data_IF_048638052466
#
_entry.id   IF_048638052466
#
_cell.length_a   1.000
_cell.length_b   1.000
_cell.length_c   1.000
_cell.angle_alpha   90.00
_cell.angle_beta   90.00
_cell.angle_gamma   90.00
#
_symmetry.space_group_name_H-M   'P 1'
#
loop_
_entity.id
_entity.type
_entity.pdbx_description
1 polymer ?
#
# COMPACT_ATOMS: atom_id res chain seq x y z
N UNK A 1 -45.07 12.44 4.45
CA UNK A 1 -43.96 13.26 4.92
C UNK A 1 -42.77 12.57 5.17
N UNK A 2 -41.97 12.39 3.95
CA UNK A 2 -40.32 11.94 4.34
C UNK A 2 -39.84 12.81 5.58
N UNK A 3 -39.41 12.33 6.62
CA UNK A 3 -38.08 12.76 7.26
C UNK A 3 -36.18 12.76 6.48
N UNK A 4 -36.19 13.58 5.84
CA UNK A 4 -34.71 13.39 5.02
C UNK A 4 -33.79 14.02 6.23
N UNK A 5 -33.10 12.73 6.87
CA UNK A 5 -32.23 13.23 7.83
C UNK A 5 -31.03 13.21 7.20
N UNK A 6 -30.33 14.65 6.95
CA UNK A 6 -29.25 15.03 6.31
C UNK A 6 -27.97 15.18 7.75
N UNK A 7 -27.40 14.19 7.47
CA UNK A 7 -26.15 14.04 8.35
C UNK A 7 -25.15 14.72 7.63
N UNK A 8 -24.65 16.07 8.05
CA UNK A 8 -23.93 17.05 7.83
C UNK A 8 -23.05 16.59 8.97
N UNK A 9 -21.57 16.18 8.72
CA UNK A 9 -20.47 16.10 9.86
C UNK A 9 -19.18 16.78 9.26
N UNK A 10 -19.03 17.85 9.60
CA UNK A 10 -18.22 19.23 9.99
C UNK A 10 -17.52 19.52 11.27
N UNK A 11 -16.29 18.57 11.26
CA UNK A 11 -15.33 18.84 12.30
C UNK A 11 -13.91 18.70 11.30
N UNK A 12 -13.14 19.87 11.34
CA UNK A 12 -12.28 20.62 11.84
C UNK A 12 -10.76 19.53 12.35
N UNK A 13 -9.71 19.67 11.45
CA UNK A 13 -8.43 19.64 11.40
C UNK A 13 -7.68 20.37 10.88
N UNK A 14 -6.96 21.60 11.46
CA UNK A 14 -5.38 22.22 10.91
C UNK A 14 -5.25 22.43 12.33
N UNK A 15 -3.91 21.99 12.66
CA UNK A 15 -2.63 22.96 11.96
C UNK A 15 -1.29 22.90 11.68
N UNK A 16 -0.55 23.15 10.75
CA UNK A 16 0.71 23.94 10.72
C UNK A 16 1.55 23.02 9.84
N UNK A 17 1.55 24.21 8.64
CA UNK A 17 3.12 23.86 8.12
C UNK A 17 3.22 25.72 7.35
N UNK A 18 3.96 25.93 8.11
CA UNK A 18 4.80 27.52 7.77
C UNK A 18 5.42 27.08 5.87
N UNK A 19 4.63 27.98 5.32
CA UNK A 19 5.63 27.97 3.77
C UNK A 19 6.87 29.31 3.55
N UNK A 20 8.07 28.40 3.61
CA UNK A 20 8.85 30.03 4.05
C UNK A 20 9.51 29.25 2.48
N UNK A 21 8.96 30.48 1.86
CA UNK A 21 10.04 30.69 0.41
C UNK A 21 11.16 32.03 0.53
N UNK A 22 12.21 31.43 0.05
CA UNK A 22 13.29 31.84 -0.26
C UNK A 22 13.99 31.69 -1.19
N UNK A 23 13.87 31.75 -2.74
CA UNK A 23 14.92 31.62 -3.81
C UNK A 23 16.00 32.10 -3.93
N UNK A 24 16.66 31.05 -4.75
CA UNK A 24 18.27 31.69 -5.63
C UNK A 24 18.56 30.54 -6.25
N UNK A 25 18.70 30.27 -7.56
CA UNK A 25 19.41 29.80 -8.22
C UNK A 25 21.04 30.37 -8.72
N UNK A 26 22.48 30.01 -9.23
CA UNK A 26 22.90 29.07 -10.12
C UNK A 26 23.96 28.70 -9.71
N UNK A 27 24.65 27.73 -9.64
CA UNK A 27 26.15 26.85 -10.13
C UNK A 27 27.15 26.84 -8.79
N UNK A 28 27.91 25.83 -8.67
CA UNK A 28 29.51 25.93 -8.36
C UNK A 28 29.97 24.51 -8.23
N UNK A 29 30.89 24.36 -8.77
CA UNK A 29 32.00 23.97 -9.24
C UNK A 29 32.38 22.87 -7.66
N UNK A 30 32.40 21.41 -8.22
CA UNK A 30 33.10 20.38 -7.56
C UNK A 30 34.62 20.45 -7.69
N UNK A 31 35.55 20.57 -6.99
CA UNK A 31 37.16 20.56 -7.72
C UNK A 31 37.24 18.92 -7.04
N UNK A 32 38.01 18.23 -8.14
CA UNK A 32 39.01 16.87 -7.75
C UNK A 32 40.02 17.20 -6.84
N UNK A 33 40.56 16.56 -6.03
CA UNK A 33 41.52 16.51 -5.11
C UNK A 33 41.59 15.35 -4.40
N UNK A 34 42.93 15.02 -5.01
CA UNK A 34 43.50 13.36 -4.05
C UNK A 34 43.94 13.90 -3.33
N UNK A 35 44.21 12.97 -1.97
CA UNK A 35 45.51 12.66 -0.97
C UNK A 35 44.71 11.59 -0.11
N UNK A 36 45.89 10.76 0.30
CA UNK A 36 46.21 9.45 1.65
C UNK A 36 46.37 10.23 2.54
N UNK A 37 45.65 9.93 3.94
CA UNK A 37 46.55 9.49 4.69
C UNK A 37 45.25 8.29 5.90
N UNK A 38 46.06 7.49 6.35
CA UNK A 38 45.49 6.23 6.80
C UNK A 38 45.03 6.63 8.66
N UNK A 39 44.60 5.95 8.84
CA UNK A 39 44.33 5.39 10.49
C UNK A 39 43.38 5.83 11.05
N UNK A 40 42.11 5.12 11.54
CA UNK A 40 41.18 4.66 12.39
C UNK A 40 40.27 3.69 11.93
N UNK A 41 40.74 2.33 12.38
CA UNK A 41 39.60 1.36 12.58
C UNK A 41 38.64 1.72 13.44
N UNK A 42 37.84 2.03 12.96
CA UNK A 42 36.15 2.37 13.55
C UNK A 42 35.56 1.13 13.50
N UNK A 43 34.99 0.30 14.26
CA UNK A 43 34.62 -1.04 14.40
C UNK A 43 33.22 -0.65 14.87
N UNK A 44 33.06 0.14 13.94
CA UNK A 44 31.17 0.55 14.41
C UNK A 44 30.17 -0.66 14.26
N UNK A 45 29.30 -1.01 15.53
CA UNK A 45 28.80 -1.81 15.69
C UNK A 45 28.44 -3.04 15.01
N UNK A 46 28.94 -3.97 14.13
CA UNK A 46 28.41 -5.08 13.28
C UNK A 46 27.56 -5.83 13.77
N UNK A 47 27.32 -6.19 15.37
CA UNK A 47 26.62 -7.30 15.99
C UNK A 47 25.01 -6.58 16.02
N UNK A 48 24.78 -5.44 16.17
CA UNK A 48 23.53 -4.97 16.02
C UNK A 48 22.29 -4.75 14.36
N UNK A 49 23.17 -4.37 13.68
CA UNK A 49 23.51 -4.40 12.14
C UNK A 49 22.85 -5.72 11.69
N UNK A 50 23.42 -6.86 12.02
CA UNK A 50 23.19 -8.15 11.22
C UNK A 50 22.01 -8.86 11.88
N UNK A 51 22.02 -8.75 13.62
CA UNK A 51 20.72 -8.97 14.06
C UNK A 51 19.19 -8.28 13.49
N UNK A 52 19.22 -7.19 13.00
CA UNK A 52 17.79 -6.48 12.36
C UNK A 52 17.76 -7.39 11.21
N UNK A 53 18.37 -7.94 10.18
CA UNK A 53 17.78 -8.44 9.27
C UNK A 53 17.82 -9.66 9.41
N UNK A 54 18.47 -10.38 10.45
CA UNK A 54 18.13 -11.69 10.53
C UNK A 54 16.95 -11.82 11.13
N UNK A 55 16.33 -10.95 12.15
CA UNK A 55 14.99 -10.74 12.66
C UNK A 55 14.19 -10.83 11.33
N UNK A 56 14.04 -9.56 10.28
CA UNK A 56 13.25 -9.77 9.52
C UNK A 56 13.04 -11.07 8.71
N UNK A 57 14.27 -11.82 8.57
CA UNK A 57 14.39 -13.34 7.66
C UNK A 57 13.75 -14.03 8.20
N UNK A 58 13.70 -14.30 10.05
CA UNK A 58 13.02 -14.96 10.54
C UNK A 58 11.16 -14.75 11.22
N UNK A 59 11.10 -13.43 10.76
CA UNK A 59 9.73 -13.17 10.55
C UNK A 59 8.88 -14.05 9.42
N UNK A 60 9.45 -14.03 8.34
CA UNK A 60 8.98 -14.20 6.48
C UNK A 60 8.16 -13.64 6.29
N UNK A 61 8.05 -14.22 4.77
CA UNK A 61 7.05 -13.21 4.12
C UNK A 61 5.57 -12.78 4.57
N UNK A 62 5.19 -12.08 4.95
CA UNK A 62 3.86 -11.54 5.38
C UNK A 62 3.27 -9.91 4.27
N UNK A 63 2.32 -9.63 4.89
CA UNK A 63 1.60 -8.59 4.23
C UNK A 63 2.45 -7.37 3.86
N UNK A 64 3.44 -7.08 4.97
CA UNK A 64 4.05 -5.74 4.76
C UNK A 64 5.74 -6.04 4.83
N UNK A 65 6.31 -7.29 4.47
CA UNK A 65 7.26 -7.50 3.87
C UNK A 65 7.84 -8.50 3.07
N UNK A 66 8.51 -8.72 1.79
CA UNK A 66 8.31 -9.42 0.70
C UNK A 66 10.27 -9.89 0.37
N UNK A 67 10.44 -10.68 0.50
CA UNK A 67 11.96 -10.87 -0.38
C UNK A 67 11.82 -11.43 -1.91
N UNK A 68 13.29 -11.12 -2.32
CA UNK A 68 13.83 -11.19 -3.55
C UNK A 68 14.78 -11.61 -3.51
N UNK A 69 15.25 -12.23 -3.91
CA UNK A 69 16.73 -12.73 -4.53
C UNK A 69 17.10 -11.92 -5.04
N UNK A 70 16.87 -11.43 -6.29
CA UNK A 70 17.33 -10.09 -7.44
C UNK A 70 16.43 -9.71 -7.93
N UNK A 71 16.54 -8.37 -8.59
CA UNK A 71 15.49 -8.14 -9.71
C UNK A 71 15.97 -8.64 -10.95
N UNK A 72 14.89 -8.72 -11.62
CA UNK A 72 15.55 -9.25 -13.64
C UNK A 72 14.28 -8.26 -14.19
N UNK A 73 13.17 -7.96 -13.56
CA UNK A 73 12.21 -7.23 -14.52
C UNK A 73 11.47 -6.01 -13.06
N UNK A 74 12.21 -4.77 -13.49
CA UNK A 74 11.34 -3.70 -12.88
C UNK A 74 9.96 -3.67 -13.08
N UNK A 75 9.21 -4.43 -13.79
CA UNK A 75 7.55 -4.26 -14.09
C UNK A 75 6.94 -5.35 -12.96
N UNK A 76 7.88 -6.41 -12.75
CA UNK A 76 7.40 -7.50 -11.48
C UNK A 76 7.57 -6.56 -9.80
N UNK A 77 9.05 -5.93 -9.95
CA UNK A 77 8.73 -4.85 -9.03
C UNK A 77 7.99 -4.19 -8.61
N UNK A 78 7.59 -3.22 -9.46
CA UNK A 78 6.13 -2.43 -10.06
C UNK A 78 5.23 -2.64 -9.34
N UNK A 79 4.69 -4.05 -9.40
CA UNK A 79 3.42 -4.50 -9.09
C UNK A 79 3.67 -4.52 -7.45
N UNK A 80 4.59 -5.04 -6.81
CA UNK A 80 5.19 -5.33 -5.90
C UNK A 80 4.64 -3.85 -4.92
N UNK A 81 5.94 -3.13 -5.30
CA UNK A 81 5.91 -1.10 -4.98
C UNK A 81 4.11 -0.81 -5.12
N UNK A 82 3.00 -1.11 -6.11
CA UNK A 82 2.08 -0.57 -6.00
C UNK A 82 1.41 -1.58 -5.42
N UNK A 83 1.29 -2.89 -4.84
CA UNK A 83 0.57 -3.67 -3.70
C UNK A 83 0.66 -3.12 -2.39
N UNK A 84 1.80 -2.73 -1.71
CA UNK A 84 2.42 -2.16 -0.95
C UNK A 84 1.35 -1.19 -0.53
N UNK A 85 1.97 0.25 -1.60
CA UNK A 85 1.83 1.70 -1.57
C UNK A 85 -0.05 1.57 -1.42
N UNK A 86 -0.44 1.01 -2.21
CA UNK A 86 -2.37 0.46 -2.00
C UNK A 86 -2.61 0.14 -0.80
N UNK A 87 -2.04 -0.37 0.57
CA UNK A 87 -2.21 -1.34 1.35
C UNK A 87 -1.75 -0.80 2.64
N UNK A 88 -0.82 -1.01 3.44
CA UNK A 88 0.04 -0.62 4.57
C UNK A 88 1.21 0.11 4.53
N UNK A 89 1.96 0.10 3.30
CA UNK A 89 3.03 -0.12 3.09
C UNK A 89 3.69 -1.51 3.30
N UNK A 90 4.95 -1.69 3.30
CA UNK A 90 6.15 -2.39 3.50
C UNK A 90 7.00 -2.32 3.45
N UNK A 91 8.19 -3.03 3.30
CA UNK A 91 9.53 -3.67 3.23
C UNK A 91 9.75 -4.65 2.11
N UNK A 92 10.97 -4.29 1.36
CA UNK A 92 10.91 -4.98 0.33
C UNK A 92 12.60 -5.81 0.39
N UNK A 93 12.66 -7.02 0.64
CA UNK A 93 14.39 -7.14 0.98
C UNK A 93 14.70 -7.78 -0.60
N UNK A 94 16.01 -7.38 -0.57
CA UNK A 94 16.69 -7.79 -2.21
C UNK A 94 18.39 -8.50 -1.74
N UNK A 95 18.37 -9.34 -2.05
CA UNK A 95 19.69 -10.42 -1.89
C UNK A 95 19.39 -11.52 -1.11
N UNK A 96 17.98 -11.99 -0.57
CA UNK A 96 17.63 -12.71 -0.43
C UNK A 96 16.75 -13.80 -0.54
N UNK A 97 17.00 -15.37 -0.57
CA UNK A 97 16.35 -16.27 -1.49
C UNK A 97 15.32 -16.97 -0.51
N UNK A 98 14.55 -17.35 -1.42
CA UNK A 98 13.46 -17.88 -0.13
C UNK A 98 13.66 -19.00 0.67
N UNK A 99 14.73 -19.87 0.86
CA UNK A 99 14.74 -20.28 2.01
C UNK A 99 15.36 -19.34 3.00
N UNK A 100 15.36 -18.16 3.02
CA UNK A 100 16.00 -17.08 3.93
C UNK A 100 17.50 -17.06 3.55
N UNK A 101 18.21 -17.63 2.79
CA UNK A 101 19.88 -17.79 2.60
C UNK A 101 20.33 -16.04 2.33
N UNK A 102 20.99 -15.24 2.62
CA UNK A 102 21.48 -14.30 2.56
C UNK A 102 22.41 -14.51 1.27
N UNK A 103 21.93 -14.16 -0.27
CA UNK A 103 22.45 -14.41 -1.07
C UNK A 103 23.87 -12.92 -1.47
N UNK A 104 23.00 -11.88 -1.00
CA UNK A 104 23.03 -10.54 -1.34
C UNK A 104 23.34 -10.06 -2.62
N UNK A 105 22.83 -8.54 -3.07
CA UNK A 105 23.29 -7.88 -4.42
C UNK A 105 24.78 -7.94 -4.77
N UNK A 106 25.01 -8.32 -5.80
CA UNK A 106 26.73 -7.81 -6.33
C UNK A 106 26.85 -6.58 -7.13
N UNK A 107 25.59 -5.76 -7.29
CA UNK A 107 25.71 -4.77 -8.08
C UNK A 107 25.07 -3.44 -7.69
N UNK A 108 25.37 -2.33 -8.60
CA UNK A 108 24.20 -1.10 -8.21
C UNK A 108 23.07 -1.13 -9.13
N UNK A 109 23.09 -2.47 -9.82
CA UNK A 109 21.94 -2.61 -10.94
C UNK A 109 20.59 -2.54 -10.59
N UNK A 110 20.68 -3.66 -8.96
CA UNK A 110 19.01 -3.54 -8.38
C UNK A 110 18.55 -2.53 -7.66
N UNK A 111 19.33 -1.72 -7.34
CA UNK A 111 18.76 -0.46 -6.70
C UNK A 111 18.40 0.35 -8.26
N UNK A 112 19.40 0.53 -9.54
CA UNK A 112 18.30 0.97 -10.39
C UNK A 112 17.03 0.63 -11.16
N UNK A 113 17.05 -0.80 -11.08
CA UNK A 113 15.81 -1.33 -11.38
C UNK A 113 14.57 -1.26 -10.74
N UNK A 114 15.48 -1.27 -8.99
CA UNK A 114 13.92 -0.62 -8.02
C UNK A 114 13.65 0.91 -8.70
N UNK A 115 14.51 1.56 -8.84
CA UNK A 115 14.28 2.59 -9.00
C UNK A 115 13.33 3.07 -10.53
N UNK A 116 14.03 2.76 -11.07
CA UNK A 116 12.93 2.69 -12.00
C UNK A 116 11.68 1.74 -12.13
N UNK A 117 11.49 0.52 -11.20
CA UNK A 117 10.23 0.49 -10.72
C UNK A 117 9.17 1.29 -9.93
N UNK A 118 9.96 2.27 -9.28
CA UNK A 118 8.88 3.11 -8.86
C UNK A 118 8.66 4.86 -9.89
N UNK A 119 9.72 4.68 -10.65
CA UNK A 119 9.30 6.29 -11.44
C UNK A 119 9.20 6.10 -12.15
N UNK A 120 9.45 5.01 -13.10
CA UNK A 120 9.04 4.55 -15.00
C UNK A 120 7.34 3.81 -14.97
N UNK A 121 7.19 3.08 -13.81
CA UNK A 121 6.24 1.40 -13.90
C UNK A 121 4.97 1.76 -12.86
N UNK A 122 5.24 3.21 -11.68
CA UNK A 122 4.09 3.56 -11.10
C UNK A 122 3.22 4.47 -11.57
N UNK A 123 2.42 4.21 -11.48
CA UNK A 123 1.37 6.07 -11.73
C UNK A 123 0.12 6.03 -10.22
N UNK A 124 0.07 6.92 -9.60
CA UNK A 124 1.67 8.27 -9.36
C UNK A 124 3.03 7.30 -8.91
N UNK A 125 4.05 7.64 -9.32
CA UNK A 125 5.23 7.44 -8.82
C UNK A 125 5.26 7.55 -7.37
N UNK A 126 6.08 6.33 -6.72
CA UNK A 126 6.15 6.57 -5.37
C UNK A 126 7.54 6.38 -5.30
N UNK A 127 8.00 7.36 -3.76
CA UNK A 127 9.06 7.59 -3.20
C UNK A 127 8.98 6.55 -2.38
N UNK A 128 10.38 6.45 -2.16
CA UNK A 128 10.67 5.24 -1.04
C UNK A 128 11.96 5.52 -0.26
N UNK A 129 12.29 5.00 0.73
CA UNK A 129 13.68 4.85 1.04
C UNK A 129 14.28 3.58 0.69
N UNK A 130 15.82 3.31 0.53
CA UNK A 130 16.73 2.30 0.61
C UNK A 130 17.53 2.34 1.66
N UNK A 131 17.91 1.17 1.97
CA UNK A 131 19.33 0.74 3.24
C UNK A 131 19.83 -0.01 2.36
N UNK A 132 20.96 0.36 2.17
CA UNK A 132 22.25 -1.01 2.41
C UNK A 132 22.31 -1.44 3.35
N UNK A 133 22.74 -2.77 3.71
CA UNK A 133 23.09 -3.78 5.01
C UNK A 133 23.99 -4.40 4.38
N UNK A 134 24.94 -4.15 5.25
CA UNK A 134 26.44 -5.65 4.98
C UNK A 134 26.23 -6.48 6.26
N UNK A 135 25.48 -7.53 5.66
CA UNK A 135 25.06 -9.29 6.68
C UNK A 135 26.48 -10.34 5.90
N UNK A 136 27.49 -10.73 6.89
CA UNK A 136 28.24 -11.85 6.67
C UNK A 136 28.86 -11.49 5.34
N UNK A 137 29.41 -10.33 4.99
CA UNK A 137 30.32 -10.21 3.80
C UNK A 137 29.21 -9.50 2.60
N UNK A 138 27.75 -9.95 2.55
CA UNK A 138 27.25 -9.75 1.75
C UNK A 138 26.21 -8.30 1.86
N UNK A 139 25.95 -7.97 0.91
CA UNK A 139 24.75 -6.97 0.58
C UNK A 139 23.60 -7.08 0.26
N UNK A 140 22.92 -6.20 1.21
CA UNK A 140 20.83 -6.71 1.08
C UNK A 140 20.72 -5.54 1.11
N UNK A 141 19.91 -5.18 0.55
CA UNK A 141 18.75 -3.62 -0.43
C UNK A 141 17.67 -3.90 0.41
N UNK A 142 16.93 -2.79 1.57
CA UNK A 142 15.60 -2.74 1.91
C UNK A 142 15.07 -1.51 1.60
N UNK A 143 14.42 -1.83 0.68
CA UNK A 143 13.43 -1.22 0.40
C UNK A 143 12.21 -0.75 1.25
N UNK A 144 12.11 0.99 1.94
CA UNK A 144 10.76 0.98 2.76
C UNK A 144 9.92 1.69 1.88
N UNK A 145 8.55 0.87 1.18
CA UNK A 145 7.39 1.56 0.61
C UNK A 145 6.59 2.39 1.73
N UNK A 146 6.17 3.06 1.75
CA UNK A 146 5.40 4.21 2.55
C UNK A 146 4.09 3.78 1.52
N UNK A 147 2.75 3.39 2.39
CA UNK A 147 1.33 3.85 2.22
C UNK A 147 1.08 5.26 1.38
N UNK A 148 0.38 4.95 0.00
CA UNK A 148 0.22 6.23 -0.95
C UNK A 148 -1.17 6.97 0.13
N UNK A 149 -0.93 8.61 -0.12
CA UNK A 149 -1.61 9.33 0.69
C UNK A 149 -2.98 9.12 -0.30
N UNK A 150 -2.69 8.98 -1.54
CA UNK A 150 -3.62 9.00 -2.59
C UNK A 150 -3.68 7.61 -3.03
N UNK A 151 -4.88 7.49 -3.38
CA UNK A 151 -5.09 5.32 -4.04
C UNK A 151 -6.07 5.82 -5.01
N UNK A 152 -6.10 5.02 -6.28
CA UNK A 152 -4.96 3.52 -6.26
C UNK A 152 -3.40 4.20 -6.93
N UNK A 153 -2.51 3.65 -6.56
CA UNK A 153 -1.27 3.41 -6.91
C UNK A 153 -1.30 2.56 -8.11
N UNK A 154 -1.23 2.72 -10.02
CA UNK A 154 -1.17 1.39 -10.87
C UNK A 154 0.30 1.24 -10.66
N UNK A 155 0.54 -0.40 -11.24
CA UNK A 155 1.50 -0.64 -12.21
C UNK A 155 0.88 -1.55 -13.76
N UNK A 156 2.01 -1.58 -14.28
CA UNK A 156 1.76 -2.99 -16.05
C UNK A 156 0.95 -4.13 -15.26
N UNK A 157 0.61 -4.70 -15.85
CA UNK A 157 0.18 -6.20 -16.02
C UNK A 157 1.08 -7.05 -16.78
N UNK A 158 1.39 -8.18 -16.86
CA UNK A 158 2.12 -8.75 -17.79
C UNK A 158 1.22 -8.61 -19.06
N UNK A 159 0.12 -8.53 -19.27
CA UNK A 159 -0.46 -8.48 -20.81
C UNK A 159 -0.45 -6.70 -21.43
N UNK A 160 -0.01 -6.20 -20.04
CA UNK A 160 0.36 -4.33 -20.55
C UNK A 160 -0.52 -3.31 -20.12
N UNK A 161 -2.08 -3.67 -19.23
CA UNK A 161 -2.76 -2.79 -19.07
C UNK A 161 -2.10 -2.56 -17.73
N UNK A 162 -2.81 -1.34 -17.23
CA UNK A 162 -2.07 -0.69 -15.85
C UNK A 162 -3.62 -1.25 -14.85
N UNK A 163 -3.01 -1.85 -13.95
CA UNK A 163 -3.74 -1.79 -12.67
C UNK A 163 -3.23 -1.65 -11.62
N UNK A 164 -4.52 -1.28 -10.29
CA UNK A 164 -4.27 -1.38 -9.00
C UNK A 164 -3.73 -2.66 -8.46
N UNK A 165 -2.52 -2.78 -7.44
CA UNK A 165 -2.59 -3.82 -7.08
C UNK A 165 -2.19 -4.02 -5.24
N UNK A 166 -2.88 -4.87 -4.25
CA UNK A 166 -2.79 -4.83 -2.99
C UNK A 166 -2.29 -5.79 -2.72
N UNK A 167 -1.92 -6.10 -1.18
CA UNK A 167 -1.25 -7.43 -1.12
C UNK A 167 -2.43 -7.34 -0.01
N UNK A 168 -2.24 -9.02 -0.42
CA UNK A 168 -3.55 -9.92 0.60
C UNK A 168 -2.06 -10.96 1.23
N UNK A 169 -1.83 -11.13 2.38
CA UNK A 169 -0.96 -12.14 3.24
C UNK A 169 0.47 -11.63 2.17
N UNK A 170 0.94 -12.63 1.92
CA UNK A 170 2.47 -12.51 1.15
C UNK A 170 1.77 -12.36 -0.58
N UNK A 171 0.81 -12.31 -0.83
CA UNK A 171 0.43 -11.92 -2.37
C UNK A 171 -0.19 -11.05 -2.65
N UNK A 172 0.56 -10.57 -4.13
CA UNK A 172 0.16 -9.39 -4.83
C UNK A 172 -1.29 -9.85 -5.88
N UNK A 173 -2.28 -9.08 -5.27
CA UNK A 173 -3.58 -9.22 -5.97
C UNK A 173 -3.88 -7.74 -6.67
N UNK A 174 -4.87 -8.39 -7.88
CA UNK A 174 -5.65 -7.23 -8.27
C UNK A 174 -6.21 -6.52 -7.67
N UNK A 175 -6.47 -4.97 -7.35
CA UNK A 175 -7.74 -4.46 -7.04
C UNK A 175 -8.88 -4.99 -7.36
N UNK A 176 -10.04 -5.30 -6.56
CA UNK A 176 -11.01 -5.34 -6.65
C UNK A 176 -11.95 -4.10 -7.02
N UNK A 177 -13.37 -4.18 -8.32
CA UNK A 177 -13.85 -2.87 -8.84
C UNK A 177 -14.43 -2.26 -7.26
N UNK A 178 -14.85 -3.11 -6.37
CA UNK A 178 -15.50 -2.43 -5.22
C UNK A 178 -14.35 -1.57 -4.41
N UNK A 179 -13.23 -2.20 -4.17
CA UNK A 179 -12.06 -1.58 -3.21
C UNK A 179 -11.67 0.06 -5.10
N UNK A 180 -11.24 -0.37 -5.55
CA UNK A 180 -11.42 0.80 -6.64
C UNK A 180 -12.47 2.13 -6.99
N UNK A 181 -13.76 1.35 -6.09
CA UNK A 181 -14.80 2.29 -5.90
C UNK A 181 -14.63 3.47 -4.56
N UNK A 182 -14.60 2.29 -3.46
CA UNK A 182 -14.39 2.93 -2.52
C UNK A 182 -13.17 3.73 -2.46
N UNK A 183 -11.54 3.91 -2.75
CA UNK A 183 -10.55 4.97 -3.28
C UNK A 183 -11.25 5.89 -3.69
N UNK A 184 -12.03 5.33 -5.03
CA UNK A 184 -12.39 6.90 -5.53
C UNK A 184 -13.50 7.92 -4.98
N UNK A 185 -14.09 7.20 -3.69
CA UNK A 185 -14.81 7.60 -2.92
C UNK A 185 -14.30 8.66 -1.80
N UNK A 186 -13.47 8.45 -1.41
CA UNK A 186 -12.52 8.12 0.01
C UNK A 186 -11.62 9.77 -0.94
N UNK A 187 -11.20 9.91 -2.03
CA UNK A 187 -10.51 10.98 -2.75
C UNK A 187 -11.37 12.50 -2.92
N UNK A 188 -13.05 11.98 -2.81
CA UNK A 188 -14.16 13.03 -2.96
C UNK A 188 -14.04 14.44 -1.72
N UNK A 189 -13.76 15.47 -2.21
CA UNK A 189 -13.38 16.56 -0.96
C UNK A 189 -15.08 17.30 -0.46
N UNK A 190 -16.32 16.32 -1.17
CA UNK A 190 -17.21 16.59 -0.75
C UNK A 190 -18.71 15.19 0.06
N UNK A 191 -19.10 16.01 0.52
CA UNK A 191 -20.12 14.80 1.52
C UNK A 191 -20.69 14.00 0.65
N UNK A 192 -20.95 12.73 0.97
CA UNK A 192 -21.32 11.16 0.78
C UNK A 192 -22.66 11.70 1.14
N UNK A 193 -24.23 11.35 0.48
CA UNK A 193 -25.51 11.63 0.18
C UNK A 193 -25.83 9.84 0.85
N UNK A 194 -25.85 9.23 1.40
CA UNK A 194 -26.42 7.85 1.83
C UNK A 194 -28.53 8.15 2.16
N UNK A 195 -29.48 7.66 1.09
CA UNK A 195 -30.36 7.55 0.76
C UNK A 195 -30.68 5.91 1.74
N UNK A 196 -31.35 5.79 2.85
CA UNK A 196 -31.39 4.87 3.30
C UNK A 196 -32.43 3.97 2.64
N UNK A 197 -32.43 3.02 1.68
CA UNK A 197 -33.31 2.71 0.93
C UNK A 197 -33.64 1.64 1.10
N UNK A 198 -34.62 0.92 0.45
CA UNK A 198 -34.82 -0.34 0.96
C UNK A 198 -33.65 -1.66 0.49
N UNK A 199 -33.07 -1.21 0.10
CA UNK A 199 -31.76 -2.76 -1.04
C UNK A 199 -30.67 -2.24 0.65
N UNK A 200 -30.35 -1.09 0.91
CA UNK A 200 -29.91 -0.53 2.36
C UNK A 200 -29.85 -1.53 3.48
N UNK A 201 -31.19 -1.44 3.79
CA UNK A 201 -31.88 -1.89 4.56
C UNK A 201 -31.47 -3.40 4.78
N UNK A 202 -32.14 -4.09 3.63
CA UNK A 202 -32.21 -5.61 3.31
C UNK A 202 -30.77 -5.82 3.75
N UNK A 203 -29.66 -5.40 3.12
CA UNK A 203 -28.25 -5.75 3.61
C UNK A 203 -28.00 -5.60 4.95
N UNK A 204 -28.55 -4.58 5.75
CA UNK A 204 -28.12 -4.34 6.75
C UNK A 204 -28.74 -5.36 7.93
N UNK A 205 -30.03 -5.65 8.04
CA UNK A 205 -30.86 -6.62 7.93
C UNK A 205 -30.27 -8.13 8.10
N UNK A 206 -29.68 -8.46 7.17
CA UNK A 206 -29.04 -9.81 6.68
C UNK A 206 -27.70 -9.95 7.48
N UNK A 207 -27.01 -8.42 7.91
CA UNK A 207 -25.92 -8.63 8.13
C UNK A 207 -26.11 -8.77 9.81
N UNK A 208 -27.59 -7.94 10.35
CA UNK A 208 -27.52 -8.41 11.71
C UNK A 208 -27.96 -9.96 12.17
N UNK A 209 -28.40 -10.94 11.03
CA UNK A 209 -28.48 -12.20 11.34
C UNK A 209 -27.58 -13.19 10.71
N UNK A 210 -26.62 -12.41 10.17
CA UNK A 210 -25.24 -13.39 9.98
C UNK A 210 -24.08 -12.74 9.99
N UNK A 211 -23.06 -13.04 10.15
CA UNK A 211 -22.22 -11.95 10.03
C UNK A 211 -21.22 -11.16 8.89
N UNK A 212 -21.06 -12.08 8.13
CA UNK A 212 -20.83 -11.39 6.86
C UNK A 212 -21.38 -12.07 5.54
N UNK A 213 -21.41 -10.65 4.31
CA UNK A 213 -21.92 -10.89 3.38
C UNK A 213 -20.58 -10.67 2.31
N UNK A 214 -21.08 -11.16 0.81
CA UNK A 214 -19.95 -11.59 0.05
C UNK A 214 -20.76 -10.41 -0.89
N UNK A 215 -20.33 -9.83 -1.56
CA UNK A 215 -21.01 -8.56 -3.28
C UNK A 215 -21.66 -9.92 -4.11
N UNK A 216 -21.69 -10.91 -3.91
CA UNK A 216 -22.36 -12.05 -4.97
C UNK A 216 -23.74 -12.50 -4.12
N UNK A 217 -23.86 -12.60 -2.73
CA UNK A 217 -24.73 -12.78 -1.87
C UNK A 217 -25.58 -11.78 -2.34
N UNK A 218 -24.88 -10.34 -1.75
CA UNK A 218 -25.86 -9.34 -1.72
C UNK A 218 -26.29 -9.00 -2.92
N UNK A 219 -25.96 -9.37 -4.60
CA UNK A 219 -26.72 -9.24 -5.20
C UNK A 219 -27.69 -9.96 -5.41
N UNK A 220 -27.80 -10.85 -5.14
CA UNK A 220 -28.66 -12.20 -4.71
C UNK A 220 -30.03 -12.12 -4.03
N UNK A 221 -29.55 -11.60 -2.78
CA UNK A 221 -30.96 -11.42 -1.47
C UNK A 221 -31.47 -9.44 -1.63
N UNK A 222 -30.98 -8.43 -2.81
CA UNK A 222 -31.65 -7.42 -3.01
C UNK A 222 -31.42 -6.95 -4.31
N UNK A 223 -31.40 -8.87 -5.35
CA UNK A 223 -31.91 -8.89 -6.78
C UNK A 223 -31.37 -7.70 -7.31
N UNK A 224 -29.79 -7.03 -6.97
CA UNK A 224 -29.33 -6.08 -7.64
C UNK A 224 -28.29 -6.78 -8.77
N UNK A 225 -28.07 -5.66 -9.61
CA UNK A 225 -27.15 -5.67 -10.82
C UNK A 225 -25.63 -6.05 -10.01
N UNK A 226 -24.57 -6.12 -10.40
CA UNK A 226 -23.49 -5.77 -9.70
C UNK A 226 -22.93 -4.79 -9.57
N UNK A 227 -23.04 -3.89 -10.68
CA UNK A 227 -22.25 -2.39 -10.16
C UNK A 227 -23.06 -1.88 -8.75
N UNK A 228 -24.93 -1.63 -8.82
CA UNK A 228 -25.56 -1.28 -8.16
C UNK A 228 -25.07 -1.27 -6.76
N UNK A 229 -25.00 -3.32 -6.56
CA UNK A 229 -24.46 -3.53 -5.45
C UNK A 229 -22.83 -3.05 -4.97
N UNK A 230 -21.97 -3.13 -5.56
CA UNK A 230 -20.58 -2.50 -5.56
C UNK A 230 -20.63 -1.02 -5.07
N UNK A 231 -21.62 -0.16 -5.84
CA UNK A 231 -21.77 1.29 -5.59
C UNK A 231 -22.39 1.25 -3.92
N UNK A 232 -23.68 0.51 -3.85
CA UNK A 232 -23.89 0.42 -2.14
C UNK A 232 -22.83 -0.17 -1.16
N UNK A 233 -22.33 -1.11 -1.62
CA UNK A 233 -21.16 -1.58 -0.40
C UNK A 233 -20.07 -0.30 -0.52
N UNK A 234 -19.38 0.38 -1.51
CA UNK A 234 -18.35 0.96 -1.12
C UNK A 234 -19.00 2.36 -0.47
N UNK A 235 -20.16 3.15 -1.11
CA UNK A 235 -20.77 3.68 -0.02
C UNK A 235 -20.68 4.15 1.38
N UNK A 236 -21.18 2.17 2.13
CA UNK A 236 -20.93 1.86 2.99
C UNK A 236 -19.91 2.05 3.90
N UNK A 237 -18.69 1.44 3.18
CA UNK A 237 -17.77 1.45 3.92
C UNK A 237 -17.23 2.79 4.06
N UNK A 238 -17.10 3.68 3.01
CA UNK A 238 -16.88 4.78 3.28
C UNK A 238 -17.20 5.52 4.43
N UNK A 239 -18.44 5.57 4.54
CA UNK A 239 -19.89 6.01 5.39
C UNK A 239 -19.20 5.60 7.32
N UNK A 240 -18.37 4.33 6.59
CA UNK A 240 -18.13 3.30 8.45
C UNK A 240 -19.57 2.47 9.03
N UNK A 241 -20.39 2.37 7.95
CA UNK A 241 -21.58 1.54 8.75
C UNK A 241 -21.29 0.17 8.14
N UNK A 242 -19.58 0.23 7.27
CA UNK A 242 -19.73 -1.77 6.87
C UNK A 242 -17.78 -1.34 7.06
N UNK A 243 -17.26 -2.36 7.37
CA UNK A 243 -16.46 -2.89 7.27
C UNK A 243 -15.84 -4.11 6.09
N UNK A 244 -14.90 -4.09 5.25
CA UNK A 244 -14.20 -4.73 4.61
C UNK A 244 -12.81 -5.94 4.47
N UNK A 245 -13.03 -6.90 4.33
CA UNK A 245 -12.08 -7.83 4.81
C UNK A 245 -11.65 -8.73 3.06
N UNK A 246 -10.37 -8.21 2.58
CA UNK A 246 -9.73 -8.65 1.56
C UNK A 246 -8.89 -10.28 1.46
N UNK A 247 -10.04 -10.90 1.62
CA UNK A 247 -9.46 -12.60 1.16
C UNK A 247 -8.69 -12.66 -0.03
N UNK A 248 -7.98 -13.91 -0.40
CA UNK A 248 -7.84 -14.64 -1.34
C UNK A 248 -8.30 -14.97 -2.64
N UNK A 249 -9.79 -15.31 -2.33
CA UNK A 249 -10.97 -16.14 -2.81
C UNK A 249 -11.80 -15.14 -2.90
N UNK A 250 -12.24 -14.37 -1.94
CA UNK A 250 -13.62 -13.50 -1.72
C UNK A 250 -13.15 -12.31 -0.73
N UNK A 251 -14.31 -11.44 -0.97
CA UNK A 251 -14.20 -9.96 -0.29
C UNK A 251 -15.64 -10.32 0.32
N UNK A 252 -15.30 -10.26 1.99
CA UNK A 252 -16.65 -9.91 2.94
C UNK A 252 -16.67 -8.85 3.50
N UNK A 253 -17.96 -8.42 3.75
CA UNK A 253 -18.49 -7.04 4.14
C UNK A 253 -19.28 -7.78 5.60
N UNK A 254 -18.84 -6.92 6.53
CA UNK A 254 -19.70 -6.92 8.14
C UNK A 254 -19.86 -5.58 8.42
N UNK A 255 -20.89 -5.42 9.37
CA UNK A 255 -21.28 -4.00 10.15
C UNK A 255 -20.16 -4.02 11.29
N UNK A 256 -19.97 -2.70 11.10
CA UNK A 256 -18.99 -2.18 12.30
C UNK A 256 -19.96 -2.03 13.24
N UNK A 257 -19.50 -2.18 14.44
CA UNK A 257 -20.00 -2.80 15.69
C UNK A 257 -20.49 -1.09 16.11
N UNK A 258 -21.11 -0.91 16.36
CA UNK A 258 -21.53 1.00 16.93
C UNK A 258 -21.13 0.81 18.47
N UNK A 259 -19.91 1.95 17.68
CA UNK A 259 -18.59 2.56 18.88
C UNK A 259 -17.35 1.65 19.00
N UNK A 260 -16.87 2.05 17.71
CA UNK A 260 -15.26 1.99 17.25
C UNK A 260 -15.08 3.54 16.55
N UNK A 261 -15.99 4.42 17.39
CA UNK A 261 -15.33 5.87 17.00
C UNK A 261 -13.89 6.01 16.75
N UNK A 262 -12.63 6.16 15.82
CA UNK A 262 -11.77 7.06 15.90
C UNK A 262 -11.96 8.77 15.99
#
# INVERSE_FOLDING_TARGET
>A
MEKTAILCIFALWSPGYIFCITGKDPTRNIPFSSRNDGSARGLTNISGVSNYINQLIREGEHQQLDFKYGITDSRKIARTLSAFSNTRGGRLLIGIKDNGNISGVKTEEEYYMLEAAAQMYCRPEISFEVKKWQVNEKTVLEAIIPEAPEKPVLAPTEQGPWKAFIRVNDQNLVAARVILKIWKLENRKHGLSIKYTRKERMLIEWLEKNETITHTQFCRIATLTRDSAENILAHLVVLGVLSMEVGQKQILFRLNAPDEKI
#
